data_IF_519327122586
#
_entry.id   IF_519327122586
#
_cell.length_a   1.000
_cell.length_b   1.000
_cell.length_c   1.000
_cell.angle_alpha   90.00
_cell.angle_beta   90.00
_cell.angle_gamma   90.00
#
_symmetry.space_group_name_H-M   'P 1'
#
loop_
_entity.id
_entity.type
_entity.pdbx_description
1 polymer ?
#
# COMPACT_ATOMS: atom_id res chain seq x y z
N UNK A 1 26.77 7.13 -20.87
CA UNK A 1 25.35 7.77 -20.31
C UNK A 1 25.58 6.93 -19.05
N UNK A 2 25.61 7.53 -17.76
CA UNK A 2 25.60 6.59 -16.40
C UNK A 2 24.15 6.33 -16.51
N UNK A 3 23.80 5.37 -16.17
CA UNK A 3 22.21 4.98 -15.27
C UNK A 3 22.58 5.77 -14.52
N UNK A 4 21.47 6.76 -14.20
CA UNK A 4 21.04 7.48 -12.89
C UNK A 4 20.72 6.29 -11.62
N UNK A 5 21.27 6.44 -10.81
CA UNK A 5 21.08 5.22 -9.83
C UNK A 5 19.79 5.05 -9.40
N UNK A 6 19.00 3.80 -9.44
CA UNK A 6 17.10 3.85 -9.61
C UNK A 6 17.15 4.50 -8.02
N UNK A 7 16.51 5.96 -8.27
CA UNK A 7 15.59 6.47 -6.64
C UNK A 7 14.85 5.22 -6.63
N UNK A 8 15.27 4.84 -5.32
CA UNK A 8 14.39 3.71 -4.32
C UNK A 8 13.32 4.66 -3.70
N UNK A 9 12.58 4.20 -3.67
CA UNK A 9 11.16 4.87 -3.60
C UNK A 9 11.01 4.08 -2.19
N UNK A 10 11.10 4.66 -1.00
CA UNK A 10 11.02 3.94 0.61
C UNK A 10 9.50 3.77 1.07
N UNK A 11 9.09 3.02 0.20
CA UNK A 11 7.51 2.38 1.02
C UNK A 11 7.85 2.30 2.50
N UNK A 12 6.92 3.03 2.72
CA UNK A 12 6.97 2.76 4.71
C UNK A 12 7.84 2.94 5.27
N UNK A 13 9.16 3.75 4.52
CA UNK A 13 10.50 4.22 5.44
C UNK A 13 11.62 3.71 4.51
N UNK A 14 12.66 3.20 5.45
CA UNK A 14 13.69 3.45 5.23
C UNK A 14 14.61 2.22 5.86
N UNK A 15 15.38 1.58 5.50
CA UNK A 15 15.91 -0.10 5.66
C UNK A 15 16.54 0.55 7.49
N UNK A 16 16.82 1.35 7.47
CA UNK A 16 17.67 1.98 8.61
C UNK A 16 16.28 2.84 9.64
N UNK A 17 15.33 2.86 9.57
CA UNK A 17 14.78 3.04 10.63
C UNK A 17 13.84 2.15 11.12
N UNK A 18 13.52 2.01 12.29
CA UNK A 18 12.95 1.35 13.33
C UNK A 18 11.45 1.37 13.23
N UNK A 19 11.18 -0.11 13.09
CA UNK A 19 9.41 -0.05 13.02
C UNK A 19 8.80 0.28 14.09
N UNK A 20 7.61 0.61 13.88
CA UNK A 20 7.40 1.28 15.02
C UNK A 20 6.13 0.16 15.97
N UNK A 21 5.85 -1.17 15.65
CA UNK A 21 5.18 -2.35 16.05
C UNK A 21 5.92 -3.01 17.16
N UNK A 22 7.51 -2.99 16.70
CA UNK A 22 7.93 -4.13 17.45
C UNK A 22 9.41 -3.00 17.69
N UNK A 23 9.23 -2.04 17.46
CA UNK A 23 10.68 -1.45 17.74
C UNK A 23 12.42 -1.85 17.48
N UNK A 24 11.97 -3.02 16.76
CA UNK A 24 13.37 -3.47 16.30
C UNK A 24 13.49 -2.71 14.95
N UNK A 25 15.10 -2.73 14.50
CA UNK A 25 15.76 -2.35 13.05
C UNK A 25 15.14 -2.89 12.18
N UNK A 26 14.79 -2.13 10.95
CA UNK A 26 13.95 -2.71 9.74
C UNK A 26 15.59 -3.90 9.29
N UNK A 27 16.51 -3.25 9.11
CA UNK A 27 17.76 -3.98 8.32
C UNK A 27 18.80 -4.35 9.24
N UNK A 28 18.71 -4.34 10.94
CA UNK A 28 19.88 -4.14 12.11
C UNK A 28 18.95 -4.67 13.46
N UNK A 29 20.18 -5.36 14.01
CA UNK A 29 19.10 -6.30 15.05
C UNK A 29 18.99 -7.38 15.11
N UNK A 30 18.27 -8.28 16.21
CA UNK A 30 17.46 -9.73 16.52
C UNK A 30 16.42 -9.27 17.45
N UNK A 31 15.04 -9.80 16.90
CA UNK A 31 14.78 -10.22 15.08
C UNK A 31 14.78 -9.15 14.45
N UNK A 32 15.25 -9.45 13.11
CA UNK A 32 15.80 -9.02 11.66
C UNK A 32 14.05 -9.14 10.55
N UNK A 33 13.79 -7.46 10.27
CA UNK A 33 12.60 -7.85 9.79
C UNK A 33 13.04 -8.33 7.91
N UNK A 34 12.21 -9.51 7.94
CA UNK A 34 12.41 -9.82 6.68
C UNK A 34 11.86 -8.83 4.85
N UNK A 35 11.19 -8.07 5.57
CA UNK A 35 10.82 -6.93 4.75
C UNK A 35 11.79 -5.74 5.26
N UNK A 36 12.49 -5.42 4.95
CA UNK A 36 13.21 -4.49 5.47
C UNK A 36 12.71 -3.20 4.82
N UNK A 37 12.80 -2.71 3.56
CA UNK A 37 12.06 -2.11 2.88
C UNK A 37 11.47 -2.67 1.82
N UNK A 38 9.97 -1.43 1.05
CA UNK A 38 9.48 -1.80 -0.45
C UNK A 38 9.73 -1.29 -1.33
N UNK A 39 10.52 -1.82 -2.40
CA UNK A 39 11.54 -1.08 -3.22
C UNK A 39 10.40 -0.96 -4.58
N UNK A 40 11.11 0.26 -5.37
CA UNK A 40 10.17 -0.06 -6.62
C UNK A 40 11.25 -0.38 -7.74
N UNK A 41 10.84 -0.48 -9.14
CA UNK A 41 11.38 -1.19 -10.35
C UNK A 41 11.11 -0.76 -11.41
N UNK A 42 11.46 -0.26 -12.40
CA UNK A 42 11.23 -0.05 -13.49
C UNK A 42 10.46 -0.80 -14.50
N UNK A 43 9.94 -2.16 -14.79
CA UNK A 43 9.09 -3.20 -14.63
C UNK A 43 8.04 -2.09 -14.04
N UNK A 44 7.81 -2.56 -12.69
CA UNK A 44 6.45 -2.07 -12.07
C UNK A 44 5.63 -0.59 -12.55
N UNK A 45 6.98 -0.13 -12.71
CA UNK A 45 6.29 1.48 -13.52
C UNK A 45 5.83 1.45 -14.84
N UNK A 46 6.35 0.52 -15.65
CA UNK A 46 5.85 0.23 -16.42
C UNK A 46 3.95 -0.73 -16.72
N UNK A 47 3.94 -1.64 -15.82
CA UNK A 47 2.86 -2.29 -15.29
C UNK A 47 1.95 -1.13 -14.93
N UNK A 48 1.88 -0.38 -13.98
CA UNK A 48 1.42 0.66 -13.74
C UNK A 48 0.48 1.45 -14.64
N UNK A 49 1.72 1.96 -15.51
CA UNK A 49 1.07 2.62 -17.20
C UNK A 49 0.88 1.99 -17.97
N UNK A 50 0.74 1.04 -18.19
CA UNK A 50 0.11 -0.26 -19.28
C UNK A 50 -1.73 -0.25 -18.55
N UNK A 51 -1.42 -0.56 -17.10
CA UNK A 51 -3.08 -0.51 -16.80
C UNK A 51 -3.39 0.90 -16.89
N UNK A 52 -2.81 1.99 -16.37
CA UNK A 52 -3.79 3.20 -16.67
C UNK A 52 -3.84 3.54 -17.98
N UNK A 53 -3.05 3.35 -19.27
CA UNK A 53 -3.49 3.38 -20.57
C UNK A 53 -4.90 2.40 -20.41
N UNK A 54 -4.63 1.35 -19.90
CA UNK A 54 -5.95 0.59 -20.67
C UNK A 54 -7.40 0.86 -19.93
N UNK A 55 -7.35 1.36 -18.99
CA UNK A 55 -8.52 2.36 -17.97
C UNK A 55 -8.83 3.12 -19.06
N UNK A 56 -7.70 4.20 -19.18
CA UNK A 56 -8.18 5.29 -19.94
C UNK A 56 -8.69 5.05 -21.50
N UNK A 57 -7.90 3.76 -21.99
CA UNK A 57 -8.80 3.79 -23.61
C UNK A 57 -10.11 3.24 -23.52
N UNK A 58 -10.46 2.47 -22.11
CA UNK A 58 -12.14 2.04 -21.68
C UNK A 58 -12.83 3.40 -21.90
N UNK A 59 -12.52 4.31 -21.49
CA UNK A 59 -13.45 5.55 -21.20
C UNK A 59 -14.03 5.38 -19.54
N UNK A 60 -13.91 4.75 -18.92
CA UNK A 60 -14.75 4.49 -17.96
C UNK A 60 -14.27 5.45 -16.67
N UNK A 61 -13.01 6.57 -16.91
CA UNK A 61 -13.04 7.13 -15.98
C UNK A 61 -12.52 8.57 -16.09
N UNK A 62 -13.19 8.92 -16.84
CA UNK A 62 -12.78 10.63 -17.57
C UNK A 62 -12.77 11.25 -16.84
N UNK A 63 -13.63 11.44 -15.64
CA UNK A 63 -13.85 12.70 -14.91
C UNK A 63 -13.32 12.27 -13.18
N UNK A 64 -12.82 11.02 -12.88
CA UNK A 64 -12.34 10.73 -11.79
C UNK A 64 -10.79 10.88 -11.54
N UNK A 65 -9.93 11.35 -10.13
CA UNK A 65 -8.99 11.05 -9.82
C UNK A 65 -8.95 9.71 -9.04
N UNK A 66 -7.88 8.85 -8.83
CA UNK A 66 -7.42 7.59 -8.72
C UNK A 66 -5.97 7.46 -8.44
N UNK A 67 -5.48 6.50 -7.65
CA UNK A 67 -4.34 6.27 -7.26
C UNK A 67 -4.43 4.45 -7.92
N UNK A 68 -3.64 4.50 -8.78
CA UNK A 68 -3.32 2.74 -9.32
C UNK A 68 -1.96 2.48 -8.77
N UNK A 69 -2.00 1.18 -8.20
CA UNK A 69 -0.25 0.72 -7.67
C UNK A 69 -0.68 -1.30 -8.29
N UNK A 70 0.71 -1.60 -8.44
CA UNK A 70 1.27 -2.73 -8.54
C UNK A 70 1.84 -2.90 -7.33
N UNK A 71 2.22 -4.40 -7.01
CA UNK A 71 3.02 -4.77 -5.97
C UNK A 71 3.55 -5.93 -6.78
N UNK A 72 4.91 -6.41 -6.89
CA UNK A 72 5.38 -8.20 -6.86
C UNK A 72 6.06 -8.26 -5.98
N UNK A 73 6.18 -9.81 -5.48
CA UNK A 73 6.30 -10.37 -4.15
C UNK A 73 6.73 -11.66 -4.41
N UNK A 74 7.74 -12.21 -3.64
CA UNK A 74 8.54 -13.82 -3.88
C UNK A 74 8.95 -13.99 -2.11
N UNK A 75 7.95 -14.96 -1.95
CA UNK A 75 7.98 -15.32 -0.57
C UNK A 75 8.27 -17.23 -0.80
N UNK A 76 9.10 -17.71 -0.03
CA UNK A 76 9.30 -18.97 -0.33
C UNK A 76 9.29 -19.90 -1.35
N UNK A 77 10.50 -18.91 -2.42
CA UNK A 77 9.95 -19.52 -3.52
C UNK A 77 8.71 -19.03 -4.66
N UNK A 78 7.65 -18.59 -3.92
CA UNK A 78 6.14 -18.46 -4.58
C UNK A 78 6.52 -16.64 -5.54
N UNK A 79 5.64 -16.35 -6.05
CA UNK A 79 5.55 -15.36 -6.92
C UNK A 79 4.22 -14.77 -6.77
N UNK A 80 3.65 -13.52 -6.55
CA UNK A 80 2.70 -13.03 -6.02
C UNK A 80 2.86 -11.72 -6.83
N UNK A 81 1.71 -11.43 -8.06
CA UNK A 81 1.53 -10.40 -8.44
C UNK A 81 -0.02 -9.57 -8.64
N UNK A 82 0.28 -8.41 -7.97
CA UNK A 82 -1.09 -8.13 -7.70
C UNK A 82 -1.23 -6.56 -8.09
N UNK A 83 -2.58 -6.06 -8.44
CA UNK A 83 -2.64 -4.66 -9.09
C UNK A 83 -3.96 -3.94 -8.18
N UNK A 84 -4.02 -2.62 -7.45
CA UNK A 84 -5.19 -2.32 -7.22
C UNK A 84 -5.49 -0.67 -7.60
N UNK A 85 -6.74 -0.51 -7.16
CA UNK A 85 -7.24 1.18 -7.56
C UNK A 85 -7.32 1.73 -5.96
N UNK A 86 -7.48 2.41 -5.41
CA UNK A 86 -7.36 3.42 -4.55
C UNK A 86 -8.82 3.38 -4.54
N UNK A 87 -9.54 3.64 -5.54
CA UNK A 87 -10.95 4.23 -5.79
C UNK A 87 -11.89 2.27 -5.68
N UNK A 88 -12.87 2.23 -5.04
CA UNK A 88 -13.44 0.82 -4.81
C UNK A 88 -14.75 0.36 -5.86
N UNK A 89 -14.79 1.82 -6.82
CA UNK A 89 -15.58 1.62 -7.80
C UNK A 89 -14.87 1.36 -9.24
N UNK A 90 -13.77 1.29 -9.22
CA UNK A 90 -13.05 0.80 -10.53
C UNK A 90 -12.90 -0.51 -10.79
N UNK A 91 -13.28 -1.80 -11.82
CA UNK A 91 -12.49 -2.72 -11.70
C UNK A 91 -11.48 -2.66 -12.42
N UNK A 92 -10.77 -3.47 -11.82
CA UNK A 92 -9.32 -3.53 -12.64
C UNK A 92 -9.09 -4.28 -12.94
N UNK A 93 -9.90 -5.53 -12.93
CA UNK A 93 -9.80 -6.96 -13.36
C UNK A 93 -9.95 -7.24 -14.73
N UNK A 94 -10.71 -6.73 -15.56
CA UNK A 94 -10.95 -6.55 -16.93
C UNK A 94 -9.81 -6.34 -17.72
N UNK A 95 -8.77 -5.19 -17.02
CA UNK A 95 -7.59 -4.52 -17.89
C UNK A 95 -6.50 -5.30 -17.83
N UNK A 96 -6.13 -6.35 -16.70
CA UNK A 96 -4.84 -7.07 -16.27
C UNK A 96 -4.23 -7.50 -17.02
N UNK A 97 -4.84 -7.84 -18.06
CA UNK A 97 -4.78 -8.92 -19.17
C UNK A 97 -3.38 -7.12 -20.02
N UNK A 98 -3.55 -6.43 -20.25
CA UNK A 98 -3.29 -5.57 -20.81
C UNK A 98 -1.64 -5.67 -20.07
N UNK A 99 -1.56 -6.10 -19.22
CA UNK A 99 -0.29 -5.58 -18.19
C UNK A 99 1.09 -6.88 -19.16
N UNK A 100 1.92 -6.23 -19.92
CA UNK A 100 3.18 -7.21 -20.26
C UNK A 100 4.25 -8.11 -19.86
N UNK A 101 4.50 -7.50 -18.90
CA UNK A 101 5.26 -8.06 -17.52
C UNK A 101 4.51 -8.86 -17.21
N UNK A 102 5.11 -10.16 -16.76
CA UNK A 102 3.95 -11.65 -16.01
C UNK A 102 2.41 -12.02 -16.50
N UNK A 103 2.07 -11.24 -17.64
CA UNK A 103 1.04 -11.73 -18.42
C UNK A 103 0.72 -12.66 -17.98
N UNK A 104 -1.03 -12.72 -17.58
CA UNK A 104 -1.55 -13.34 -17.22
C UNK A 104 -1.73 -13.94 -15.91
N UNK A 105 -0.65 -13.28 -15.14
CA UNK A 105 -0.23 -13.76 -13.70
C UNK A 105 -1.07 -12.74 -12.78
N UNK A 106 -1.37 -11.41 -12.98
CA UNK A 106 -1.55 -10.69 -12.77
C UNK A 106 -3.07 -10.69 -11.45
N UNK A 107 -3.48 -10.54 -10.34
CA UNK A 107 -4.66 -10.47 -9.71
C UNK A 107 -4.93 -8.87 -9.47
N UNK A 108 -6.47 -8.52 -9.02
CA UNK A 108 -6.73 -7.55 -9.01
C UNK A 108 -6.71 -8.26 -7.05
N UNK A 109 -6.26 -6.66 -6.68
CA UNK A 109 -6.53 -6.46 -4.92
C UNK A 109 -7.51 -5.64 -4.53
N UNK A 110 -8.97 -6.10 -4.34
CA UNK A 110 -9.98 -5.23 -4.06
C UNK A 110 -10.53 -5.13 -2.61
N UNK A 111 -9.46 -5.59 -1.73
CA UNK A 111 -10.03 -5.48 -0.30
C UNK A 111 -10.17 -3.87 0.05
N UNK A 112 -10.82 -4.11 0.81
CA UNK A 112 -11.35 -2.62 1.85
C UNK A 112 -9.99 -2.30 2.99
N UNK A 113 -10.07 -1.01 2.86
CA UNK A 113 -9.23 -0.55 3.64
C UNK A 113 -9.77 -0.55 5.05
N UNK A 114 -9.24 -0.67 6.54
CA UNK A 114 -9.80 -0.25 7.92
C UNK A 114 -10.01 1.30 7.88
N UNK A 115 -10.84 1.83 8.35
CA UNK A 115 -11.43 3.03 8.36
C UNK A 115 -11.80 3.52 10.02
N UNK A 116 -11.20 4.65 10.18
CA UNK A 116 -10.97 5.41 11.42
C UNK A 116 -12.94 5.37 11.26
N UNK A 117 -13.53 5.11 13.01
CA UNK A 117 -14.46 5.69 13.10
C UNK A 117 -15.00 7.33 13.98
N UNK A 118 -15.33 8.28 13.17
CA UNK A 118 -15.59 9.49 13.54
C UNK A 118 -16.44 9.74 14.80
N UNK A 119 -17.25 8.87 14.92
CA UNK A 119 -18.76 8.94 15.80
C UNK A 119 -18.05 8.84 17.54
N UNK A 120 -16.90 7.98 17.44
CA UNK A 120 -16.72 7.37 18.71
C UNK A 120 -15.35 8.55 19.24
N UNK A 121 -15.35 8.62 20.61
CA UNK A 121 -14.59 9.46 21.42
C UNK A 121 -14.50 8.43 22.86
N UNK A 122 -13.19 8.14 22.93
CA UNK A 122 -11.89 8.28 22.10
C UNK A 122 -12.48 8.36 20.72
N UNK A 123 -11.47 8.27 19.65
CA UNK A 123 -11.32 7.71 18.22
C UNK A 123 -10.99 6.27 18.07
N UNK A 124 -11.58 5.31 17.34
CA UNK A 124 -11.14 4.10 17.18
C UNK A 124 -11.49 3.56 15.89
N UNK A 125 -10.92 2.68 15.66
CA UNK A 125 -10.95 2.21 14.03
C UNK A 125 -12.34 1.29 14.05
N UNK A 126 -12.98 1.45 13.04
CA UNK A 126 -14.35 0.65 12.80
C UNK A 126 -14.08 -0.59 12.98
N UNK A 127 -15.18 -1.21 13.63
CA UNK A 127 -14.79 -2.94 14.28
C UNK A 127 -16.76 -2.93 13.37
N UNK A 128 -16.40 -4.20 12.73
CA UNK A 128 -17.77 -4.73 12.41
C UNK A 128 -18.47 -5.45 13.81
N UNK A 129 -19.79 -5.66 13.23
CA UNK A 129 -20.64 -6.36 14.14
C UNK A 129 -20.78 -7.96 13.97
N UNK A 130 -21.20 -8.48 14.74
CA UNK A 130 -21.83 -9.88 14.69
C UNK A 130 -22.26 -10.56 13.20
N UNK A 131 -21.47 -10.64 12.31
CA UNK A 131 -22.31 -10.78 11.15
C UNK A 131 -21.94 -10.42 9.80
N UNK A 132 -21.41 -9.33 10.11
CA UNK A 132 -20.30 -8.36 8.75
C UNK A 132 -19.16 -7.79 9.74
N UNK A 133 -17.76 -8.27 9.60
CA UNK A 133 -16.68 -8.26 10.49
C UNK A 133 -16.10 -7.22 9.68
N UNK A 134 -15.93 -5.80 9.62
CA UNK A 134 -15.23 -5.12 9.20
C UNK A 134 -13.61 -5.20 8.75
N UNK A 135 -13.34 -4.84 7.76
CA UNK A 135 -11.87 -5.22 8.23
C UNK A 135 -11.05 -4.44 8.77
N UNK A 136 -10.14 -5.86 9.71
CA UNK A 136 -9.26 -5.58 10.69
C UNK A 136 -7.64 -4.84 9.86
N UNK A 137 -6.71 -4.49 10.52
CA UNK A 137 -5.39 -3.90 10.38
C UNK A 137 -5.02 -5.46 10.54
N UNK A 138 -4.13 -6.09 9.78
CA UNK A 138 -3.15 -6.81 10.42
C UNK A 138 -1.63 -6.81 9.28
N UNK A 139 -0.58 -7.31 10.02
CA UNK A 139 0.28 -7.51 9.23
C UNK A 139 0.35 -8.21 8.42
N UNK A 140 1.50 -8.71 7.63
CA UNK A 140 1.61 -9.62 6.72
C UNK A 140 2.27 -11.15 6.69
N UNK A 141 2.21 -11.17 8.35
CA UNK A 141 1.88 -12.57 9.23
C UNK A 141 0.72 -12.75 9.45
N UNK A 142 -0.76 -11.93 9.20
CA UNK A 142 -1.86 -11.96 9.35
C UNK A 142 -2.00 -11.89 10.78
N UNK A 143 -1.43 -11.12 11.66
CA UNK A 143 -1.30 -10.74 13.23
C UNK A 143 -2.19 -9.32 13.34
N UNK A 144 -3.56 -9.86 14.21
CA UNK A 144 -3.87 -8.15 14.61
C UNK A 144 -3.13 -6.84 15.11
N UNK A 145 -2.83 -5.78 14.18
CA UNK A 145 -2.47 -4.04 15.32
C UNK A 145 -3.28 -3.38 15.11
N UNK A 146 -2.80 -2.77 15.76
CA UNK A 146 -3.61 -1.50 16.15
C UNK A 146 -2.34 -0.73 15.92
N UNK A 147 -3.02 0.38 14.66
CA UNK A 147 -2.67 1.24 14.16
C UNK A 147 -2.18 2.72 15.64
N UNK A 148 -1.96 3.41 15.88
CA UNK A 148 -2.12 4.15 16.84
C UNK A 148 -2.98 5.43 15.97
N UNK A 149 -3.68 5.93 16.65
CA UNK A 149 -4.59 7.11 16.26
C UNK A 149 -4.34 8.39 16.84
N UNK A 150 -4.30 9.75 16.27
CA UNK A 150 -3.88 11.15 16.84
C UNK A 150 -5.17 11.05 18.10
N UNK A 151 -4.30 11.61 19.01
CA UNK A 151 -5.60 11.37 20.39
C UNK A 151 -5.93 13.16 20.45
N UNK A 152 -5.85 13.72 19.52
CA UNK A 152 -6.08 15.48 20.05
C UNK A 152 -6.96 16.01 18.92
N UNK A 153 -8.10 15.31 18.66
CA UNK A 153 -8.59 15.79 17.00
C UNK A 153 -9.71 17.17 17.17
N UNK A 154 -9.36 17.92 18.00
CA UNK A 154 -10.08 19.28 18.42
C UNK A 154 -9.10 20.00 17.40
N UNK A 155 -7.85 19.73 17.05
CA UNK A 155 -7.50 20.89 16.49
C UNK A 155 -7.17 20.35 15.27
N UNK A 156 -7.29 21.01 13.51
CA UNK A 156 -7.21 20.88 12.49
C UNK A 156 -6.26 19.77 12.13
N UNK A 157 -4.98 20.33 12.66
CA UNK A 157 -3.61 19.49 12.12
C UNK A 157 -4.13 17.82 12.40
N UNK A 158 -4.62 17.74 13.65
CA UNK A 158 -5.03 16.10 13.66
C UNK A 158 -5.97 15.17 12.91
N UNK A 159 -7.13 16.37 13.03
CA UNK A 159 -8.43 16.68 11.82
C UNK A 159 -7.67 15.87 10.25
N UNK A 160 -6.46 16.39 10.14
CA UNK A 160 -6.06 16.13 8.81
C UNK A 160 -5.64 15.06 8.94
N UNK A 161 -4.54 14.78 9.75
CA UNK A 161 -4.21 13.36 9.90
C UNK A 161 -5.03 12.41 9.99
N UNK A 162 -5.76 12.35 10.80
CA UNK A 162 -6.94 11.60 10.63
C UNK A 162 -7.90 11.22 9.22
N UNK A 163 -8.31 12.18 8.58
CA UNK A 163 -8.86 12.30 7.24
C UNK A 163 -7.98 11.61 6.04
N UNK A 164 -6.78 12.12 6.33
CA UNK A 164 -5.27 11.16 5.53
C UNK A 164 -5.35 9.64 5.87
N UNK A 165 -5.19 9.46 6.62
CA UNK A 165 -5.76 7.61 7.79
C UNK A 165 -6.67 7.35 7.18
N UNK A 166 -7.90 7.61 6.53
CA UNK A 166 -9.02 7.41 6.42
C UNK A 166 -9.37 7.28 4.25
N UNK A 167 -8.48 7.69 4.19
CA UNK A 167 -7.72 7.84 2.41
C UNK A 167 -7.33 6.41 2.30
N UNK A 168 -8.20 5.63 1.34
CA UNK A 168 -7.98 4.34 0.51
C UNK A 168 -7.09 4.80 -0.49
N UNK A 169 -5.96 3.93 -0.20
CA UNK A 169 -4.36 3.96 -1.35
C UNK A 169 -3.90 2.67 -1.91
N UNK A 170 -3.80 2.38 -3.23
CA UNK A 170 -3.89 1.34 -3.46
C UNK A 170 -2.88 0.35 -2.65
N UNK A 171 -1.79 1.42 -2.02
CA UNK A 171 -0.67 0.10 -1.32
C UNK A 171 -1.32 -0.64 -0.13
N UNK A 172 -2.06 0.35 0.61
CA UNK A 172 -2.73 -0.68 1.62
C UNK A 172 -3.91 -1.55 0.93
N UNK A 173 -4.19 -2.01 -0.08
CA UNK A 173 -4.89 -3.13 -0.56
C UNK A 173 -4.17 -3.67 -0.82
N UNK A 174 -3.14 -3.48 -1.44
CA UNK A 174 -1.68 -4.60 -2.40
C UNK A 174 -1.69 -5.28 -0.95
N UNK A 175 -0.79 -4.46 0.28
CA UNK A 175 -0.55 -5.16 1.19
C UNK A 175 -1.47 -6.30 2.34
N UNK A 176 -2.41 -5.91 2.34
CA UNK A 176 -3.39 -6.52 2.80
C UNK A 176 -4.10 -7.56 2.10
N UNK A 177 -3.85 -7.31 0.78
CA UNK A 177 -4.14 -8.93 -0.08
C UNK A 177 -2.95 -9.44 -0.08
N UNK A 178 -2.03 -9.07 -0.39
CA UNK A 178 -0.71 -9.74 -0.21
C UNK A 178 -0.94 -10.89 1.03
N UNK A 179 -0.77 -10.29 2.29
CA UNK A 179 -1.48 -11.26 3.86
C UNK A 179 -2.15 -11.72 3.68
N UNK A 180 -3.44 -11.36 2.96
CA UNK A 180 -4.51 -12.58 2.69
C UNK A 180 -4.02 -14.03 2.51
N UNK A 181 -2.99 -13.75 0.85
CA UNK A 181 -2.55 -14.76 0.44
C UNK A 181 -1.62 -15.28 0.52
N UNK A 182 -0.81 -15.08 1.64
CA UNK A 182 -0.03 -15.50 2.21
C UNK A 182 -0.79 -16.81 3.55
N UNK A 183 -1.60 -16.23 4.03
CA UNK A 183 -2.10 -17.13 4.84
C UNK A 183 -2.98 -17.93 4.40
N UNK A 184 -3.46 -17.56 3.11
CA UNK A 184 -4.52 -18.66 2.80
C UNK A 184 -3.60 -20.10 2.31
N UNK A 185 -2.35 -19.80 1.85
CA UNK A 185 -1.56 -20.40 1.16
C UNK A 185 -0.70 -21.07 1.99
N UNK A 186 -0.45 -20.76 3.28
CA UNK A 186 0.28 -21.03 4.52
C UNK A 186 2.19 -20.76 4.00
N UNK A 187 2.19 -19.84 3.52
CA UNK A 187 2.73 -19.73 2.45
C UNK A 187 4.27 -18.74 3.12
N UNK A 188 3.86 -18.48 4.44
CA UNK A 188 4.55 -17.41 4.98
C UNK A 188 6.30 -18.15 5.32
N UNK A 189 7.51 -17.23 5.43
CA UNK A 189 8.49 -18.15 4.93
C UNK A 189 9.80 -16.91 4.71
N UNK A 190 11.56 -17.04 4.23
CA UNK A 190 12.22 -16.32 3.50
C UNK A 190 11.57 -15.56 2.74
N UNK A 191 11.61 -14.56 2.82
CA UNK A 191 11.14 -13.50 1.60
C UNK A 191 12.36 -13.10 0.78
N UNK A 192 11.89 -13.44 -0.41
CA UNK A 192 13.13 -12.57 -1.44
C UNK A 192 13.39 -11.39 -1.91
N UNK A 193 11.84 -10.50 -2.10
CA UNK A 193 11.45 -9.58 -2.22
C UNK A 193 10.38 -8.79 -2.17
N UNK A 194 9.86 -7.77 -1.41
CA UNK A 194 8.36 -7.43 -2.06
C UNK A 194 8.54 -6.08 -2.47
N UNK A 195 8.22 -5.85 -3.61
CA UNK A 195 8.42 -4.61 -4.75
C UNK A 195 7.06 -3.52 -4.68
N UNK A 196 6.86 -2.48 -5.17
CA UNK A 196 5.64 -1.64 -5.06
C UNK A 196 5.79 -0.24 -6.20
N UNK A 197 4.76 -0.48 -6.96
CA UNK A 197 5.15 0.81 -7.57
C UNK A 197 3.71 1.76 -7.40
N UNK A 198 3.30 2.82 -7.58
CA UNK A 198 1.72 3.77 -7.43
C UNK A 198 2.07 4.74 -8.68
N UNK A 199 1.10 4.96 -9.00
CA UNK A 199 0.59 5.80 -10.27
C UNK A 199 -0.83 6.70 -9.75
N UNK A 200 -0.50 8.22 -10.10
CA UNK A 200 -1.57 9.17 -9.06
C UNK A 200 -2.21 9.66 -10.80
N UNK A 201 -3.37 9.38 -11.21
CA UNK A 201 -4.24 9.64 -11.89
C UNK A 201 -5.07 10.86 -11.51
N UNK A 202 -5.03 11.93 -12.18
CA UNK A 202 -5.83 13.63 -12.14
C UNK A 202 -6.60 13.33 -12.76
N UNK A 203 -7.93 13.48 -13.00
CA UNK A 203 -8.56 13.76 -13.74
C UNK A 203 -9.07 15.77 -13.91
N UNK A 204 -9.31 15.78 -15.28
CA UNK A 204 -9.13 17.52 -15.66
C UNK A 204 -9.64 18.18 -14.92
N UNK A 205 -10.70 17.51 -14.41
CA UNK A 205 -11.90 18.82 -13.61
C UNK A 205 -11.05 18.65 -11.93
N UNK A 206 -10.42 18.08 -11.61
CA UNK A 206 -9.96 17.71 -10.83
C UNK A 206 -8.64 18.95 -9.79
N UNK A 207 -9.15 19.19 -8.72
CA UNK A 207 -8.10 20.31 -7.60
C UNK A 207 -6.50 20.15 -8.10
N UNK A 208 -5.85 21.39 -7.76
CA UNK A 208 -4.69 21.80 -7.70
C UNK A 208 -3.66 20.59 -6.77
N UNK A 209 -4.49 20.23 -5.30
CA UNK A 209 -3.94 19.54 -4.46
C UNK A 209 -3.73 18.01 -4.92
N UNK A 210 -4.42 17.42 -5.69
CA UNK A 210 -3.79 15.95 -6.16
C UNK A 210 -2.72 16.09 -7.51
N UNK A 211 -2.46 17.23 -8.14
CA UNK A 211 -1.16 17.63 -9.06
C UNK A 211 -0.29 17.79 -7.97
N UNK A 212 0.13 17.70 -6.86
CA UNK A 212 1.00 17.57 -6.16
C UNK A 212 1.66 16.40 -6.22
N UNK A 213 0.81 15.10 -5.97
CA UNK A 213 1.06 13.85 -5.84
C UNK A 213 1.38 12.92 -6.96
N UNK A 214 1.05 14.17 -8.35
CA UNK A 214 1.75 14.27 -9.12
C UNK A 214 2.89 14.62 -8.89
N UNK A 215 4.28 13.89 -8.38
CA UNK A 215 5.71 14.19 -8.33
C UNK A 215 6.27 15.01 -9.32
N UNK A 216 7.39 15.77 -8.86
CA UNK A 216 8.00 16.10 -10.13
C UNK A 216 9.21 15.81 -10.50
N UNK A 217 9.08 15.08 -11.20
CA UNK A 217 9.72 13.76 -12.30
C UNK A 217 9.41 14.06 -13.16
N UNK A 218 10.29 14.01 -14.50
CA UNK A 218 10.35 13.98 -15.78
C UNK A 218 9.69 12.87 -16.42
N UNK A 219 8.59 13.48 -17.28
CA UNK A 219 7.73 12.42 -18.44
C UNK A 219 8.09 10.77 -17.55
N UNK A 220 6.30 10.40 -16.96
CA UNK A 220 5.54 9.48 -17.36
C UNK A 220 5.94 8.11 -16.10
N UNK A 221 6.80 8.73 -15.57
CA UNK A 221 6.41 7.59 -14.11
C UNK A 221 6.65 8.26 -12.83
N UNK A 222 5.46 8.09 -12.08
CA UNK A 222 4.92 9.49 -10.97
C UNK A 222 4.56 8.33 -10.21
N UNK A 223 6.03 7.49 -9.07
CA UNK A 223 5.72 6.67 -8.09
C UNK A 223 5.46 7.99 -7.10
N UNK A 224 3.97 7.94 -6.28
CA UNK A 224 3.94 8.61 -5.14
C UNK A 224 4.80 8.30 -4.02
N UNK A 225 5.63 9.21 -3.54
CA UNK A 225 6.11 8.90 -2.18
C UNK A 225 4.35 8.75 -1.37
N UNK A 226 4.75 7.36 -0.84
CA UNK A 226 3.37 7.37 -0.31
C UNK A 226 2.89 8.30 1.08
N UNK A 227 2.02 8.58 0.55
CA UNK A 227 0.82 9.55 1.13
C UNK A 227 1.26 9.37 2.76
N UNK A 228 1.26 10.58 3.44
CA UNK A 228 1.62 10.59 4.56
C UNK A 228 1.20 9.82 5.80
N UNK A 229 -0.26 9.50 5.30
CA UNK A 229 -1.22 8.51 5.81
C UNK A 229 -0.58 7.21 5.25
N UNK A 230 -0.29 6.50 4.36
CA UNK A 230 0.19 5.66 3.47
C UNK A 230 2.10 5.78 4.62
N UNK A 231 2.46 6.32 4.65
CA UNK A 231 3.88 6.36 5.60
C UNK A 231 3.55 5.82 6.92
N UNK A 232 2.65 6.17 7.59
CA UNK A 232 1.82 5.81 8.95
C UNK A 232 1.71 4.41 8.94
N UNK A 233 0.98 3.73 8.35
CA UNK A 233 0.60 2.45 8.01
C UNK A 233 1.15 1.30 7.57
N UNK A 234 1.73 1.71 6.72
CA UNK A 234 3.11 0.24 5.87
C UNK A 234 3.69 0.47 6.72
N UNK A 235 4.64 0.74 7.75
CA UNK A 235 5.06 0.40 8.60
C UNK A 235 4.80 -0.54 9.64
N UNK A 236 3.74 -0.68 9.90
CA UNK A 236 2.98 -1.70 10.54
C UNK A 236 2.27 -2.97 9.73
N UNK A 237 2.09 -3.18 8.58
CA UNK A 237 1.24 -4.17 7.72
C UNK A 237 2.59 -5.26 7.54
N UNK A 238 4.00 -4.48 6.71
CA UNK A 238 4.78 -5.19 6.80
C UNK A 238 5.50 -5.88 8.22
N UNK A 239 5.58 -5.64 9.21
CA UNK A 239 6.51 -6.21 10.68
C UNK A 239 5.61 -7.92 10.76
N UNK A 240 6.76 -8.09 10.46
CA UNK A 240 6.73 -9.80 10.23
C UNK A 240 7.25 -10.75 11.73
N UNK A 241 7.91 -9.42 12.48
CA UNK A 241 8.34 -9.85 13.58
C UNK A 241 6.93 -10.61 14.69
N UNK A 242 7.38 -11.68 15.17
CA UNK A 242 6.07 -12.61 15.76
C UNK A 242 5.56 -11.26 17.33
N UNK A 243 4.69 -11.51 17.69
CA UNK A 243 4.07 -10.93 18.52
C UNK A 243 4.62 -11.24 20.21
N UNK A 244 4.69 -12.64 20.46
CA UNK A 244 5.23 -12.64 21.25
C UNK A 244 6.75 -12.63 21.14
N UNK A 245 7.44 -11.86 20.52
CA UNK A 245 9.21 -11.58 20.38
C UNK A 245 9.15 -9.73 20.64
N UNK A 246 8.09 -9.15 21.07
CA UNK A 246 7.99 -8.15 21.33
C UNK A 246 8.27 -7.50 22.59
N UNK A 247 9.08 -6.51 22.62
CA UNK A 247 9.30 -5.97 24.37
C UNK A 247 8.10 -5.63 24.91
N UNK A 248 7.66 -6.43 26.23
CA UNK A 248 6.82 -5.68 27.01
C UNK A 248 6.38 -4.02 27.45
#
# INVERSE_FOLDING_TARGET
MTMAAPVNLYHGGTKDTRCPRCNYGRNKGNPRHSIPEITDSQGLRNAVGELRNALLASGEFKTRSFMLGVLEAKVRGQEYYLAACSNNHIDIGPHLKEITQHKGKWKAANRRTPEVDFGSTPLKWKSGTTGNPEPEWRTIKWEKVDIPLPENTHNEVSRRSVNDLNKSCAAMKLLLELGDLLRQNQAWGPVEYVRMSEQVYAAPEDPEGLRTWHGKGATCSWTAHSCDGCMERIPYLICDVPANWMPN
#
